data_IF_264945145834
#
_entry.id   IF_264945145834
#
_cell.length_a   1.000
_cell.length_b   1.000
_cell.length_c   1.000
_cell.angle_alpha   90.00
_cell.angle_beta   90.00
_cell.angle_gamma   90.00
#
_symmetry.space_group_name_H-M   'P 1'
#
loop_
_entity.id
_entity.type
_entity.pdbx_description
1 polymer ?
#
# COMPACT_ATOMS: atom_id res chain seq x y z
N UNK A 1 -36.56 11.51 -4.25
CA UNK A 1 -36.07 11.36 -5.42
C UNK A 1 -35.63 9.93 -5.81
N UNK A 2 -35.76 9.43 -7.04
CA UNK A 2 -35.52 7.97 -7.40
C UNK A 2 -34.64 8.23 -8.93
N UNK A 3 -33.49 7.53 -9.15
CA UNK A 3 -32.67 7.38 -10.04
C UNK A 3 -33.57 6.62 -11.22
N UNK A 4 -33.39 7.04 -12.59
CA UNK A 4 -33.97 5.71 -13.60
C UNK A 4 -32.34 6.01 -13.96
N UNK A 5 -32.00 4.50 -14.45
CA UNK A 5 -30.46 4.21 -14.56
C UNK A 5 -30.82 3.72 -16.53
N UNK A 6 -31.63 3.47 -17.06
CA UNK A 6 -31.38 3.10 -18.13
C UNK A 6 -30.71 2.23 -18.73
N UNK A 7 -30.53 1.49 -20.08
CA UNK A 7 -29.60 1.36 -21.02
C UNK A 7 -28.48 2.15 -22.03
N UNK A 8 -27.54 2.33 -21.78
CA UNK A 8 -26.77 2.93 -22.64
C UNK A 8 -27.10 2.84 -24.30
N UNK A 9 -26.14 3.71 -24.91
CA UNK A 9 -26.55 3.09 -26.94
C UNK A 9 -25.95 2.26 -26.90
N UNK A 10 -25.25 1.61 -26.25
CA UNK A 10 -24.51 0.28 -26.32
C UNK A 10 -25.51 -1.02 -25.99
N UNK A 11 -26.43 -0.71 -25.42
CA UNK A 11 -27.30 -1.84 -24.38
C UNK A 11 -27.10 -2.19 -23.40
N UNK A 12 -25.85 -1.97 -22.88
CA UNK A 12 -25.44 -1.58 -21.74
C UNK A 12 -25.83 -0.94 -20.17
N UNK A 13 -25.95 -1.81 -19.42
CA UNK A 13 -26.38 -0.59 -17.78
C UNK A 13 -25.92 0.09 -17.63
N UNK A 14 -26.43 1.12 -17.14
CA UNK A 14 -25.35 2.30 -16.89
C UNK A 14 -25.51 2.02 -15.27
N UNK A 15 -24.14 2.49 -14.87
CA UNK A 15 -23.31 2.96 -13.70
C UNK A 15 -24.31 3.23 -12.85
N UNK A 16 -24.19 3.09 -11.59
CA UNK A 16 -25.27 3.83 -10.63
C UNK A 16 -24.35 5.36 -10.09
N UNK A 17 -23.53 5.62 -10.42
CA UNK A 17 -23.17 6.93 -10.23
C UNK A 17 -23.56 7.96 -11.29
N UNK A 18 -24.24 7.38 -12.64
CA UNK A 18 -24.40 8.84 -14.14
C UNK A 18 -26.23 7.58 -13.85
N UNK A 19 -26.91 8.18 -13.56
CA UNK A 19 -28.13 7.94 -13.68
C UNK A 19 -28.95 8.70 -15.05
N UNK A 20 -29.37 8.08 -15.70
CA UNK A 20 -30.42 9.12 -16.86
C UNK A 20 -31.16 10.08 -16.44
N UNK A 21 -32.21 9.87 -15.59
CA UNK A 21 -33.16 11.07 -15.10
C UNK A 21 -33.40 10.89 -13.48
N UNK A 22 -33.90 12.37 -13.13
CA UNK A 22 -34.25 11.56 -11.65
C UNK A 22 -35.25 12.40 -11.34
N UNK A 23 -36.18 11.23 -10.77
CA UNK A 23 -37.87 11.75 -10.61
C UNK A 23 -38.13 12.05 -9.63
N UNK A 24 -39.12 13.02 -8.95
CA UNK A 24 -40.03 12.77 -7.63
C UNK A 24 -39.96 11.35 -7.26
N UNK A 25 -39.93 11.28 -5.91
CA UNK A 25 -40.78 10.05 -5.81
C UNK A 25 -42.20 10.30 -5.11
N UNK A 26 -43.35 9.28 -5.07
CA UNK A 26 -44.49 9.39 -4.77
C UNK A 26 -44.80 8.71 -3.25
N UNK A 27 -43.51 8.29 -3.14
CA UNK A 27 -43.61 7.97 -1.41
C UNK A 27 -43.22 9.36 -0.20
N UNK A 28 -43.46 9.24 1.05
CA UNK A 28 -43.12 10.05 1.88
C UNK A 28 -41.71 9.85 1.82
N UNK A 29 -41.12 11.15 2.42
CA UNK A 29 -39.78 11.36 2.73
C UNK A 29 -39.49 10.87 4.21
N UNK A 30 -38.29 9.32 4.02
CA UNK A 30 -38.19 9.07 5.40
C UNK A 30 -37.08 9.83 6.05
N UNK A 31 -36.68 10.96 5.67
CA UNK A 31 -35.57 11.67 5.91
C UNK A 31 -35.20 13.24 5.66
N UNK A 32 -35.03 14.18 6.33
CA UNK A 32 -35.31 15.68 5.59
C UNK A 32 -34.55 15.92 4.46
N UNK A 33 -34.62 16.88 3.60
CA UNK A 33 -33.50 17.24 2.29
C UNK A 33 -32.37 17.78 2.65
N UNK A 34 -32.19 18.41 4.14
CA UNK A 34 -31.44 18.71 4.66
C UNK A 34 -30.09 17.79 5.69
N UNK A 35 -30.62 16.72 6.40
CA UNK A 35 -30.14 15.70 6.81
C UNK A 35 -29.47 14.87 5.76
N UNK A 36 -30.07 14.91 4.55
CA UNK A 36 -30.18 13.94 3.68
C UNK A 36 -28.20 14.45 2.45
N UNK A 37 -29.11 15.85 2.27
CA UNK A 37 -27.57 16.71 2.29
C UNK A 37 -26.28 16.83 3.11
N UNK A 38 -26.76 17.04 4.10
CA UNK A 38 -25.55 16.70 5.44
C UNK A 38 -24.94 15.40 5.19
N UNK A 39 -25.25 14.13 4.96
CA UNK A 39 -25.38 13.15 5.14
C UNK A 39 -24.29 12.48 3.71
N UNK A 40 -25.01 12.95 2.89
CA UNK A 40 -23.82 13.22 1.48
C UNK A 40 -22.67 13.68 1.20
N UNK A 41 -22.48 15.37 2.08
CA UNK A 41 -21.93 15.65 1.94
C UNK A 41 -20.60 14.92 2.84
N UNK A 42 -20.76 14.92 4.32
CA UNK A 42 -19.72 13.40 5.39
C UNK A 42 -19.40 12.54 4.33
N UNK A 43 -20.44 11.46 3.47
CA UNK A 43 -19.44 10.84 2.65
C UNK A 43 -18.38 10.99 1.61
N UNK A 44 -19.33 12.60 1.33
CA UNK A 44 -17.80 12.60 0.23
C UNK A 44 -16.45 13.10 1.26
N UNK A 45 -16.58 13.59 2.01
CA UNK A 45 -15.61 14.17 3.20
C UNK A 45 -14.63 12.64 3.14
N UNK A 46 -15.46 11.60 4.01
CA UNK A 46 -15.06 10.14 4.18
C UNK A 46 -14.38 9.36 3.00
N UNK A 47 -15.00 9.85 1.80
CA UNK A 47 -15.06 8.65 0.59
C UNK A 47 -12.95 8.72 0.23
N UNK A 48 -12.61 9.87 0.63
CA UNK A 48 -10.71 9.73 0.33
C UNK A 48 -9.95 9.46 1.30
N UNK A 49 -10.59 9.20 2.51
CA UNK A 49 -9.54 8.59 3.93
C UNK A 49 -9.35 7.19 3.43
N UNK A 50 -7.75 6.85 3.84
CA UNK A 50 -7.61 5.82 3.55
C UNK A 50 -7.91 4.97 4.74
N UNK A 51 -8.79 3.78 4.58
CA UNK A 51 -8.62 3.34 5.80
C UNK A 51 -7.90 2.86 6.63
N UNK A 52 -7.36 3.14 7.60
CA UNK A 52 -5.91 2.98 8.35
C UNK A 52 -6.61 1.47 9.37
N UNK A 53 -6.53 0.22 8.16
CA UNK A 53 -7.47 -1.23 8.48
C UNK A 53 -6.54 -2.03 9.59
N UNK A 54 -5.79 -1.07 10.04
CA UNK A 54 -4.53 -1.71 10.92
C UNK A 54 -4.04 -1.07 12.09
N UNK A 55 -4.23 -1.61 13.31
CA UNK A 55 -3.80 -1.04 13.96
C UNK A 55 -2.36 -1.26 14.70
N UNK A 56 -1.39 -2.13 13.87
CA UNK A 56 -0.29 -1.68 13.96
C UNK A 56 0.87 -1.52 12.25
N UNK A 57 1.32 -0.55 11.99
CA UNK A 57 2.01 -0.17 10.67
C UNK A 57 2.86 -1.59 10.40
N UNK A 58 2.54 -2.06 9.02
CA UNK A 58 2.73 -3.11 8.44
C UNK A 58 4.87 -2.93 7.82
N UNK A 59 5.69 -3.51 8.99
CA UNK A 59 6.75 -3.43 8.79
C UNK A 59 7.61 -3.76 7.69
N UNK A 60 9.06 -3.86 6.83
CA UNK A 60 9.22 -4.39 5.92
C UNK A 60 10.86 -3.74 5.78
N UNK A 61 11.35 -4.79 7.25
CA UNK A 61 12.74 -4.01 7.64
C UNK A 61 13.70 -3.60 5.93
N UNK A 62 13.56 -4.80 5.02
CA UNK A 62 14.69 -5.38 4.30
C UNK A 62 14.40 -3.87 2.90
N UNK A 63 13.17 -2.98 3.26
CA UNK A 63 12.93 -2.06 2.18
C UNK A 63 14.24 -1.34 1.97
N UNK A 64 14.53 -0.83 0.76
CA UNK A 64 15.69 -0.31 0.42
C UNK A 64 17.13 -0.81 0.25
N UNK A 65 16.69 -1.87 1.22
CA UNK A 65 17.86 -2.68 1.06
C UNK A 65 18.60 -3.55 0.15
N UNK A 66 16.97 -4.35 -0.22
CA UNK A 66 17.11 -5.90 -1.01
C UNK A 66 16.89 -4.60 -2.14
N UNK A 67 17.71 -5.84 -3.77
CA UNK A 67 17.86 -5.31 -5.11
C UNK A 67 17.44 -6.60 -5.56
N UNK A 68 16.66 -6.65 -6.80
CA UNK A 68 16.81 -7.49 -7.55
C UNK A 68 18.16 -7.55 -8.19
N UNK A 69 18.47 -9.24 -8.01
CA UNK A 69 19.37 -9.80 -9.21
C UNK A 69 19.23 -10.17 -10.31
N UNK A 70 18.12 -9.49 -11.34
CA UNK A 70 17.67 -9.61 -12.66
C UNK A 70 18.24 -8.49 -12.85
N UNK A 71 17.23 -7.13 -12.34
CA UNK A 71 17.27 -5.88 -12.83
C UNK A 71 18.16 -4.96 -12.08
N UNK A 72 18.76 -5.08 -11.10
CA UNK A 72 19.45 -4.46 -9.98
C UNK A 72 18.39 -3.03 -9.59
N UNK A 73 17.06 -3.20 -9.98
CA UNK A 73 16.13 -2.49 -8.82
C UNK A 73 15.95 -2.67 -8.05
N UNK A 74 15.60 -1.77 -6.95
CA UNK A 74 15.16 -1.95 -5.17
C UNK A 74 13.80 -3.02 -5.38
N UNK A 75 13.87 -3.83 -4.33
CA UNK A 75 12.70 -4.80 -3.52
C UNK A 75 11.34 -3.78 -3.28
N UNK A 76 10.14 -3.90 -2.88
CA UNK A 76 9.41 -3.04 -2.19
C UNK A 76 8.73 -3.98 -1.47
N UNK A 77 8.69 -3.63 -0.22
CA UNK A 77 7.07 -4.56 0.75
C UNK A 77 5.99 -4.01 0.15
N UNK A 78 5.17 -5.36 -0.07
CA UNK A 78 3.82 -5.15 -0.45
C UNK A 78 3.18 -6.63 0.54
N UNK A 79 1.97 -6.22 0.44
CA UNK A 79 0.82 -7.43 1.27
C UNK A 79 -0.42 -7.77 0.34
N UNK A 80 -0.41 -9.09 0.08
CA UNK A 80 -1.30 -9.96 -1.02
C UNK A 80 -2.30 -10.90 -0.37
N UNK A 81 -3.19 -11.09 -0.17
CA UNK A 81 -3.82 -12.35 0.39
C UNK A 81 -3.69 -12.48 2.13
N UNK A 82 -3.19 -11.47 2.77
CA UNK A 82 -3.00 -11.38 4.23
C UNK A 82 -1.56 -11.97 4.74
N UNK A 83 -1.03 -12.21 3.11
CA UNK A 83 1.15 -12.19 3.38
C UNK A 83 1.57 -11.37 3.21
N UNK A 84 3.00 -11.04 3.57
CA UNK A 84 3.73 -10.44 3.40
C UNK A 84 4.64 -10.61 2.41
N UNK A 85 5.40 -9.99 1.43
CA UNK A 85 6.39 -10.01 0.41
C UNK A 85 6.94 -8.84 -0.16
N UNK A 86 8.30 -9.05 -0.87
CA UNK A 86 9.29 -8.10 -1.54
C UNK A 86 9.48 -8.36 -2.61
N UNK A 87 8.55 -7.61 -3.64
CA UNK A 87 8.03 -6.84 -5.02
C UNK A 87 9.40 -6.61 -5.55
N UNK A 88 9.96 -7.07 -6.84
CA UNK A 88 10.34 -5.91 -7.13
C UNK A 88 9.92 -4.41 -8.05
N UNK A 89 10.25 -3.44 -7.75
CA UNK A 89 9.52 -2.35 -8.49
C UNK A 89 9.36 -2.13 -9.43
N UNK A 90 10.35 -2.48 -10.54
CA UNK A 90 9.93 -2.36 -12.25
C UNK A 90 8.61 -2.98 -12.51
N UNK A 91 8.25 -4.96 -12.13
CA UNK A 91 7.33 -4.98 -12.17
C UNK A 91 6.10 -4.45 -11.53
N UNK A 92 6.07 -4.08 -10.11
CA UNK A 92 5.40 -3.40 -9.27
C UNK A 92 4.06 -2.40 -10.25
N UNK A 93 5.43 -1.43 -11.01
CA UNK A 93 4.62 -0.07 -11.63
C UNK A 93 4.84 -0.37 -12.95
N UNK A 94 5.13 -1.49 -13.30
CA UNK A 94 4.55 -2.18 -14.84
C UNK A 94 5.69 -1.17 -16.01
N UNK A 95 6.52 -1.04 -15.58
CA UNK A 95 8.08 -0.16 -16.23
C UNK A 95 8.87 -1.34 -16.94
N UNK A 96 8.96 -1.99 -16.56
CA UNK A 96 9.83 -2.85 -16.97
C UNK A 96 9.53 -4.30 -17.78
N UNK A 97 10.13 -5.33 -18.34
CA UNK A 97 10.41 -6.30 -18.29
C UNK A 97 10.99 -7.58 -17.37
N UNK A 98 11.78 -7.13 -16.18
CA UNK A 98 11.30 -8.10 -15.13
C UNK A 98 10.80 -9.16 -14.87
N UNK A 99 11.83 -10.37 -14.89
CA UNK A 99 10.97 -11.78 -14.53
C UNK A 99 10.80 -12.06 -13.08
N UNK A 100 11.81 -11.11 -11.97
CA UNK A 100 11.59 -11.72 -11.06
C UNK A 100 10.54 -11.91 -10.07
N UNK A 101 9.98 -13.48 -9.46
CA UNK A 101 8.72 -13.03 -8.61
C UNK A 101 9.53 -12.92 -7.24
N UNK A 102 8.07 -12.68 -6.87
CA UNK A 102 7.96 -12.03 -5.71
C UNK A 102 7.83 -13.10 -4.45
N UNK A 103 9.15 -12.23 -3.38
CA UNK A 103 9.84 -12.65 -2.43
C UNK A 103 8.89 -12.92 -1.10
N UNK A 104 8.83 -13.85 -0.56
CA UNK A 104 7.98 -13.84 0.92
C UNK A 104 8.56 -13.26 1.91
N UNK A 105 8.14 -12.25 2.52
CA UNK A 105 8.47 -11.20 3.52
C UNK A 105 9.55 -12.41 4.42
N UNK A 106 8.78 -13.12 4.89
CA UNK A 106 9.25 -13.77 6.15
C UNK A 106 10.19 -14.69 6.44
N UNK A 107 10.43 -15.59 4.67
CA UNK A 107 11.66 -15.72 4.35
C UNK A 107 13.35 -14.87 4.16
N UNK A 108 12.84 -13.91 3.71
CA UNK A 108 13.84 -13.32 3.07
C UNK A 108 14.46 -12.48 4.67
N UNK A 109 13.66 -12.20 5.38
CA UNK A 109 13.98 -11.16 6.32
C UNK A 109 14.53 -12.74 7.65
N UNK A 110 14.55 -13.46 7.51
CA UNK A 110 14.62 -15.01 8.49
C UNK A 110 16.23 -14.85 7.91
N UNK A 111 16.45 -14.89 6.22
CA UNK A 111 17.99 -15.39 6.00
C UNK A 111 18.81 -14.25 6.51
N UNK A 112 18.31 -13.57 6.30
CA UNK A 112 19.42 -12.01 6.66
C UNK A 112 19.62 -12.04 8.20
N UNK A 113 18.28 -12.39 9.01
CA UNK A 113 18.73 -12.48 10.22
C UNK A 113 19.84 -13.58 10.79
N UNK A 114 19.17 -14.48 10.22
CA UNK A 114 20.96 -16.01 10.25
C UNK A 114 21.88 -15.76 9.90
N UNK A 115 22.04 -14.42 8.74
CA UNK A 115 23.60 -14.34 8.44
C UNK A 115 23.96 -13.22 9.52
N UNK A 116 23.54 -12.22 9.70
CA UNK A 116 23.90 -11.64 10.95
C UNK A 116 24.27 -12.57 12.24
N UNK A 117 23.39 -13.06 12.22
CA UNK A 117 23.68 -13.94 13.38
C UNK A 117 25.25 -14.89 13.28
N UNK A 118 25.46 -15.12 12.24
CA UNK A 118 26.40 -15.87 11.69
C UNK A 118 28.07 -15.12 11.73
N UNK A 119 27.65 -13.91 11.84
CA UNK A 119 28.80 -12.79 11.73
C UNK A 119 29.29 -12.99 13.56
N UNK A 120 30.75 -13.39 13.20
CA UNK A 120 31.46 -13.37 14.56
C UNK A 120 32.51 -11.96 14.23
N UNK A 121 32.10 -11.37 15.39
CA UNK A 121 33.24 -10.19 15.49
C UNK A 121 34.32 -10.28 16.25
N UNK A 122 35.60 -9.95 15.62
CA UNK A 122 36.91 -10.40 16.64
C UNK A 122 36.85 -9.82 17.58
N UNK A 123 37.73 -10.66 18.55
CA UNK A 123 37.64 -10.19 20.05
C UNK A 123 38.03 -8.63 20.72
N UNK A 124 38.87 -7.70 19.68
CA UNK A 124 39.61 -6.10 19.59
C UNK A 124 38.93 -5.43 18.86
N UNK A 125 37.14 -6.15 18.65
CA UNK A 125 36.57 -4.65 17.12
C UNK A 125 35.94 -3.56 17.84
N UNK A 126 35.89 -3.65 19.44
CA UNK A 126 35.52 -2.35 20.17
C UNK A 126 36.71 -1.34 19.67
N UNK A 127 38.14 -2.04 20.34
CA UNK A 127 39.08 -0.88 20.03
C UNK A 127 39.21 -0.30 18.60
N UNK A 128 39.13 -1.67 17.80
CA UNK A 128 39.37 -1.26 16.15
C UNK A 128 38.38 0.28 16.08
N UNK A 129 36.86 -0.19 16.28
CA UNK A 129 35.87 0.73 16.09
C UNK A 129 36.48 2.13 16.62
N UNK A 130 36.41 2.34 18.24
CA UNK A 130 37.32 3.41 18.47
C UNK A 130 38.44 4.09 17.81
N UNK A 131 39.31 3.65 17.51
CA UNK A 131 40.34 4.15 16.52
C UNK A 131 40.25 4.08 14.97
N UNK A 132 39.39 3.94 14.57
CA UNK A 132 39.29 4.45 12.86
C UNK A 132 38.02 5.01 12.91
N UNK A 133 36.96 4.98 13.73
CA UNK A 133 35.33 5.71 13.28
C UNK A 133 35.00 6.56 14.73
N UNK A 134 35.36 7.30 15.19
CA UNK A 134 34.43 8.58 15.55
C UNK A 134 35.15 10.17 15.47
N UNK A 135 34.82 10.66 14.46
CA UNK A 135 35.17 12.00 14.42
C UNK A 135 33.96 12.40 14.46
N UNK A 136 33.05 13.35 15.80
CA UNK A 136 31.69 14.37 15.66
C UNK A 136 32.01 15.58 15.04
N UNK A 137 31.44 15.33 13.93
CA UNK A 137 31.57 17.04 13.11
C UNK A 137 31.13 17.86 14.40
N UNK A 138 31.69 18.49 15.53
CA UNK A 138 31.54 19.92 15.78
C UNK A 138 30.85 20.56 15.33
N UNK A 139 29.13 20.49 15.51
CA UNK A 139 28.63 22.05 15.12
C UNK A 139 28.30 23.20 15.88
#
# INVERSE_FOLDING_TARGET
MVAYYGVDVKGCKRKRKNPAEVFPGEHPALVSPADFARAQELRQMFARRVRLGHTYPRMYPLSGILICGSCGHNMRGMTSGGRRYYWDRTRLNHIGSCTQKTVRAEVAEKQVVDLICAVKLQPDWQEWVMNNHFTPQES
#
